data_IF_448469770559
#
_entry.id   IF_448469770559
#
_cell.length_a   1.000
_cell.length_b   1.000
_cell.length_c   1.000
_cell.angle_alpha   90.00
_cell.angle_beta   90.00
_cell.angle_gamma   90.00
#
_symmetry.space_group_name_H-M   'P 1'
#
loop_
_entity.id
_entity.type
_entity.pdbx_description
1 polymer ?
#
# COMPACT_ATOMS: atom_id res chain seq x y z
N UNK A 1 0.30 23.88 109.20
CA UNK A 1 1.07 23.29 110.19
C UNK A 1 0.46 24.57 111.14
N UNK A 2 0.62 24.42 112.87
CA UNK A 2 0.41 25.29 113.84
C UNK A 2 1.73 25.37 113.87
N UNK A 3 2.04 26.38 115.12
CA UNK A 3 1.78 27.16 116.20
C UNK A 3 1.44 28.51 117.15
N UNK A 4 0.61 28.45 118.16
CA UNK A 4 1.06 29.27 119.21
C UNK A 4 1.30 31.34 119.20
N UNK A 5 0.97 31.62 120.07
CA UNK A 5 0.52 31.86 121.08
C UNK A 5 0.45 33.42 121.87
N UNK A 6 -0.52 33.87 122.64
CA UNK A 6 -0.54 35.30 123.67
C UNK A 6 -1.11 36.22 123.40
N UNK A 7 -1.51 37.14 123.16
CA UNK A 7 -1.87 37.76 124.48
C UNK A 7 -1.07 39.42 125.75
N UNK A 8 -1.67 40.13 125.64
CA UNK A 8 -2.01 41.49 126.34
C UNK A 8 -0.75 41.42 127.08
N UNK A 9 -0.87 43.15 127.51
CA UNK A 9 0.01 44.00 128.57
C UNK A 9 -1.07 45.04 127.98
N UNK A 10 -1.51 46.27 129.44
CA UNK A 10 -1.59 47.61 129.39
C UNK A 10 -1.11 48.02 131.00
N UNK A 11 -1.66 49.69 130.44
CA UNK A 11 -2.10 50.76 131.57
C UNK A 11 -0.64 50.91 132.45
N UNK A 12 -0.30 51.96 133.09
CA UNK A 12 -0.41 52.60 134.46
C UNK A 12 0.88 53.47 134.79
N UNK A 13 0.53 54.39 135.18
CA UNK A 13 1.40 55.42 136.11
C UNK A 13 0.36 56.51 136.43
N UNK A 14 1.25 56.96 137.69
CA UNK A 14 2.44 57.44 138.24
C UNK A 14 2.03 58.05 139.74
N UNK A 15 3.14 58.37 140.67
CA UNK A 15 3.31 59.11 141.85
C UNK A 15 2.39 59.97 142.49
N UNK A 16 2.18 60.84 143.87
CA UNK A 16 2.56 61.66 144.07
C UNK A 16 2.44 62.06 145.76
N UNK A 17 2.14 62.81 146.36
CA UNK A 17 2.56 63.24 147.85
C UNK A 17 2.11 65.10 148.13
N UNK A 18 2.12 65.84 149.23
CA UNK A 18 2.38 65.45 150.52
C UNK A 18 2.06 65.93 151.26
N UNK A 19 1.43 65.80 153.10
CA UNK A 19 0.92 66.47 154.13
C UNK A 19 0.06 67.26 153.91
N UNK A 20 -0.68 67.91 155.25
CA UNK A 20 -0.49 67.97 156.86
C UNK A 20 -1.20 68.92 157.58
N UNK A 21 -1.60 68.49 158.50
CA UNK A 21 -1.44 69.56 160.30
C UNK A 21 -2.59 69.80 160.84
N UNK A 22 -3.27 69.87 161.36
CA UNK A 22 -3.67 70.34 162.93
C UNK A 22 -4.13 72.28 162.91
N UNK A 23 -4.90 72.82 163.74
CA UNK A 23 -5.72 72.51 164.55
C UNK A 23 -6.47 73.61 165.32
N UNK A 24 -7.43 73.69 166.38
CA UNK A 24 -8.28 74.62 167.24
C UNK A 24 -8.00 74.78 168.90
N UNK A 25 -9.12 75.18 169.74
CA UNK A 25 -9.87 76.12 169.53
C UNK A 25 -9.55 76.91 170.66
N UNK A 26 -10.51 78.08 172.00
CA UNK A 26 -11.81 78.08 171.90
C UNK A 26 -11.13 79.89 172.49
N UNK A 27 -12.95 80.56 172.83
CA UNK A 27 -14.16 79.98 172.08
C UNK A 27 -15.43 81.37 172.22
N UNK A 28 -15.51 81.77 170.49
CA UNK A 28 -16.77 82.43 170.95
C UNK A 28 -17.28 82.39 168.74
N UNK A 29 -15.80 82.38 168.09
CA UNK A 29 -16.00 82.64 167.09
C UNK A 29 -16.03 80.98 166.11
N UNK A 30 -16.02 79.84 167.00
CA UNK A 30 -15.85 78.38 166.35
C UNK A 30 -17.07 77.93 165.64
N UNK A 31 -18.16 78.34 165.82
CA UNK A 31 -19.27 77.89 164.31
C UNK A 31 -19.26 78.27 163.30
N UNK A 32 -18.55 79.39 163.05
CA UNK A 32 -18.37 80.06 161.59
C UNK A 32 -17.26 79.17 160.88
N UNK A 33 -16.12 78.98 161.72
CA UNK A 33 -15.28 78.14 161.37
C UNK A 33 -15.04 76.48 161.24
N UNK A 34 -15.90 75.98 161.67
CA UNK A 34 -16.42 74.33 161.55
C UNK A 34 -17.01 74.59 159.33
N UNK A 35 -18.39 75.09 159.63
CA UNK A 35 -18.49 75.24 158.70
C UNK A 35 -17.75 75.45 157.01
N UNK A 36 -16.69 76.08 157.44
CA UNK A 36 -15.87 76.41 156.11
C UNK A 36 -15.04 75.10 156.00
N UNK A 37 -14.74 74.37 156.90
CA UNK A 37 -13.79 73.40 156.58
C UNK A 37 -14.71 72.68 155.67
N UNK A 38 -16.02 72.43 155.88
CA UNK A 38 -16.59 71.00 155.45
C UNK A 38 -16.77 71.77 153.89
N UNK A 39 -17.14 72.94 153.95
CA UNK A 39 -17.04 74.17 152.43
C UNK A 39 -16.01 74.13 151.65
N UNK A 40 -14.79 73.63 152.13
CA UNK A 40 -13.64 73.74 151.23
C UNK A 40 -13.39 72.27 150.74
N UNK A 41 -13.86 71.02 151.64
CA UNK A 41 -13.76 69.70 151.59
C UNK A 41 -14.54 69.77 150.11
N UNK A 42 -15.85 70.13 150.45
CA UNK A 42 -16.93 69.68 149.28
C UNK A 42 -16.60 71.18 148.07
N UNK A 43 -15.92 71.90 147.90
CA UNK A 43 -14.47 72.39 146.93
C UNK A 43 -14.19 71.25 146.10
N UNK A 44 -12.90 71.10 147.01
CA UNK A 44 -12.22 69.60 146.43
C UNK A 44 -12.71 69.10 145.57
N UNK A 45 -13.52 67.90 146.23
CA UNK A 45 -14.18 67.18 145.68
C UNK A 45 -15.01 67.64 144.08
N UNK A 46 -15.97 68.43 144.46
CA UNK A 46 -16.56 69.03 143.40
C UNK A 46 -15.81 69.36 141.97
N UNK A 47 -14.48 70.02 142.27
CA UNK A 47 -13.50 70.13 141.49
C UNK A 47 -12.77 68.84 140.75
N UNK A 48 -12.38 67.89 141.37
CA UNK A 48 -12.21 66.51 141.59
C UNK A 48 -13.14 65.75 139.97
N UNK A 49 -14.34 65.59 140.87
CA UNK A 49 -15.45 65.56 140.04
C UNK A 49 -15.93 66.19 138.96
N UNK A 50 -15.69 67.62 138.81
CA UNK A 50 -15.86 68.21 137.76
C UNK A 50 -14.19 68.02 137.01
N UNK A 51 -13.06 67.41 137.34
CA UNK A 51 -12.05 67.10 136.49
C UNK A 51 -12.43 65.97 135.46
N UNK A 52 -12.98 64.90 136.12
CA UNK A 52 -13.50 63.71 135.85
C UNK A 52 -14.28 63.81 135.05
N UNK A 53 -15.36 63.94 134.79
CA UNK A 53 -16.15 64.97 133.90
C UNK A 53 -16.00 65.00 132.85
N UNK A 54 -14.38 66.00 132.79
CA UNK A 54 -13.81 66.85 131.44
C UNK A 54 -13.37 65.43 130.85
N UNK A 55 -12.75 64.72 131.85
CA UNK A 55 -11.57 63.59 130.88
C UNK A 55 -12.90 62.60 130.06
N UNK A 56 -14.26 61.95 131.02
CA UNK A 56 -14.80 61.21 130.48
C UNK A 56 -15.45 61.85 129.05
N UNK A 57 -15.88 63.37 129.17
CA UNK A 57 -16.79 63.60 128.09
C UNK A 57 -15.44 63.68 126.80
N UNK A 58 -14.32 63.58 127.26
CA UNK A 58 -12.82 63.79 126.07
C UNK A 58 -12.70 62.37 125.49
N UNK A 59 -12.99 61.33 126.57
CA UNK A 59 -13.09 59.75 126.10
C UNK A 59 -13.96 59.34 125.48
N UNK A 60 -15.26 59.91 125.84
CA UNK A 60 -16.36 59.39 125.15
C UNK A 60 -16.30 60.23 123.67
N UNK A 61 -15.61 61.54 123.44
CA UNK A 61 -15.56 62.25 122.29
C UNK A 61 -14.68 61.14 121.57
N UNK A 62 -13.34 60.59 122.18
CA UNK A 62 -12.36 59.99 121.44
C UNK A 62 -12.91 58.54 121.08
N UNK A 63 -13.94 58.02 121.60
CA UNK A 63 -14.63 56.61 121.61
C UNK A 63 -15.34 56.82 120.44
N UNK A 64 -16.26 57.91 120.42
CA UNK A 64 -17.27 58.26 119.45
C UNK A 64 -16.19 58.72 117.94
N UNK A 65 -15.54 59.38 118.38
CA UNK A 65 -14.76 59.49 116.49
C UNK A 65 -13.78 58.36 116.22
N UNK A 66 -13.35 56.84 117.29
CA UNK A 66 -12.53 56.13 116.67
C UNK A 66 -14.13 55.12 116.12
N UNK A 67 -15.37 55.00 116.91
CA UNK A 67 -16.00 54.24 116.21
C UNK A 67 -16.35 54.56 115.02
N UNK A 68 -16.89 55.84 114.66
CA UNK A 68 -16.79 56.60 112.97
C UNK A 68 -15.40 55.81 112.32
N UNK A 69 -14.34 56.49 112.56
CA UNK A 69 -13.48 55.75 111.97
C UNK A 69 -13.35 54.56 111.68
N UNK A 70 -13.64 53.73 112.57
CA UNK A 70 -13.84 51.97 112.92
C UNK A 70 -14.79 51.76 111.51
N UNK A 71 -16.20 52.54 111.85
CA UNK A 71 -17.21 51.95 110.92
C UNK A 71 -16.81 52.47 109.38
N UNK A 72 -16.02 53.59 109.04
CA UNK A 72 -15.57 53.46 107.59
C UNK A 72 -14.42 53.23 107.22
N UNK A 73 -13.74 52.28 107.94
CA UNK A 73 -12.27 51.60 107.58
C UNK A 73 -13.11 50.08 107.20
N UNK A 74 -13.83 49.87 108.12
CA UNK A 74 -14.81 48.36 108.16
C UNK A 74 -15.82 48.53 106.59
N UNK A 75 -16.28 49.86 106.54
CA UNK A 75 -17.53 49.86 105.14
C UNK A 75 -16.15 50.00 103.81
N UNK A 76 -14.93 50.68 103.99
CA UNK A 76 -13.95 50.92 103.31
C UNK A 76 -13.51 49.02 102.67
N UNK A 77 -13.55 48.47 103.79
CA UNK A 77 -13.02 47.61 103.91
C UNK A 77 -13.77 45.97 103.47
N UNK A 78 -14.99 46.42 103.37
CA UNK A 78 -16.44 45.57 102.70
C UNK A 78 -16.35 45.93 101.12
N UNK A 79 -16.38 47.09 100.85
CA UNK A 79 -16.52 47.88 99.78
C UNK A 79 -14.98 47.51 98.71
N UNK A 80 -13.80 47.14 99.69
CA UNK A 80 -12.53 46.46 98.56
C UNK A 80 -12.95 45.22 98.28
N UNK A 81 -13.23 44.53 99.43
CA UNK A 81 -13.83 43.34 99.28
C UNK A 81 -14.78 43.01 98.57
N UNK A 82 -15.75 43.27 97.86
CA UNK A 82 -16.60 43.52 97.17
C UNK A 82 -16.10 43.83 95.05
N UNK A 83 -15.07 44.82 95.32
CA UNK A 83 -14.40 45.46 94.12
C UNK A 83 -13.68 43.69 93.93
N UNK A 84 -13.17 43.02 94.84
CA UNK A 84 -12.14 42.22 94.96
C UNK A 84 -13.00 40.95 94.83
N UNK A 85 -14.56 41.05 94.97
CA UNK A 85 -15.25 39.97 94.43
C UNK A 85 -15.65 40.11 92.43
N UNK A 86 -16.27 41.00 93.07
CA UNK A 86 -16.55 41.52 91.65
C UNK A 86 -15.22 40.85 89.80
N UNK A 87 -13.94 41.74 90.59
CA UNK A 87 -12.64 41.58 89.61
C UNK A 87 -12.35 39.96 89.73
N UNK A 88 -12.96 39.21 90.74
CA UNK A 88 -12.86 37.93 90.81
C UNK A 88 -13.63 36.94 89.24
N UNK A 89 -15.11 37.87 89.66
CA UNK A 89 -16.23 37.03 88.50
C UNK A 89 -15.85 38.08 87.32
N UNK A 90 -15.74 39.31 87.34
CA UNK A 90 -15.09 39.45 85.59
C UNK A 90 -14.01 38.28 85.10
N UNK A 91 -12.64 38.22 85.81
CA UNK A 91 -11.77 37.10 85.39
C UNK A 91 -12.14 35.74 84.76
N UNK A 92 -13.40 35.07 85.85
CA UNK A 92 -13.66 33.94 85.65
C UNK A 92 -14.57 33.91 84.20
N UNK A 93 -15.60 35.45 83.91
CA UNK A 93 -16.43 35.19 82.94
C UNK A 93 -15.70 35.30 81.72
N UNK A 94 -14.26 36.22 82.35
CA UNK A 94 -13.33 36.30 80.70
C UNK A 94 -12.73 34.89 80.09
N UNK A 95 -12.06 34.24 81.23
CA UNK A 95 -11.18 33.12 81.31
C UNK A 95 -12.54 31.92 80.58
N UNK A 96 -13.49 31.84 81.17
CA UNK A 96 -14.85 31.23 80.46
C UNK A 96 -14.74 31.68 78.81
N UNK A 97 -15.02 32.85 78.93
CA UNK A 97 -14.96 33.20 77.29
C UNK A 97 -13.94 33.11 76.55
N UNK A 98 -12.77 33.16 76.66
CA UNK A 98 -11.75 32.66 75.85
C UNK A 98 -11.38 31.35 75.98
N UNK A 99 -12.32 30.88 76.86
CA UNK A 99 -12.02 29.50 76.86
C UNK A 99 -13.52 28.44 76.02
N UNK A 100 -14.57 29.22 75.67
CA UNK A 100 -15.32 28.89 74.57
C UNK A 100 -15.13 28.99 73.02
N UNK A 101 -14.23 30.33 72.77
CA UNK A 101 -13.54 31.13 71.63
C UNK A 101 -12.72 30.07 71.12
N UNK A 102 -11.54 29.74 71.96
CA UNK A 102 -10.76 28.70 71.60
C UNK A 102 -11.36 27.42 71.47
N UNK A 103 -12.85 26.32 71.97
CA UNK A 103 -13.20 24.99 72.04
C UNK A 103 -13.82 25.73 70.12
N UNK A 104 -15.08 26.55 69.95
CA UNK A 104 -15.25 27.15 68.59
C UNK A 104 -13.80 26.84 67.43
N UNK A 105 -13.05 27.87 67.64
CA UNK A 105 -11.71 27.85 67.35
C UNK A 105 -10.99 26.10 66.74
N UNK A 106 -10.87 25.15 67.77
CA UNK A 106 -10.46 24.26 67.61
C UNK A 106 -11.50 23.14 66.99
N UNK A 107 -13.20 23.62 66.85
CA UNK A 107 -13.83 22.99 66.14
C UNK A 107 -13.95 22.99 64.71
N UNK A 108 -13.85 24.57 64.43
CA UNK A 108 -13.71 25.28 62.75
C UNK A 108 -12.43 24.38 62.52
N UNK A 109 -11.24 24.43 63.25
CA UNK A 109 -10.43 23.95 62.56
C UNK A 109 -10.26 22.12 62.28
N UNK A 110 -10.94 21.93 63.00
CA UNK A 110 -11.33 20.02 62.86
C UNK A 110 -12.15 20.18 61.66
N UNK A 111 -13.23 21.11 61.63
CA UNK A 111 -14.64 21.12 60.36
C UNK A 111 -13.13 21.51 59.04
N UNK A 112 -12.80 22.38 59.59
CA UNK A 112 -11.76 22.67 57.74
C UNK A 112 -11.04 21.43 57.57
N UNK A 113 -10.32 21.15 58.25
CA UNK A 113 -9.50 19.78 57.76
C UNK A 113 -10.24 18.45 57.52
N UNK A 114 -11.70 18.48 57.94
CA UNK A 114 -12.13 17.39 57.64
C UNK A 114 -12.96 17.61 56.02
N UNK A 115 -13.46 18.91 55.99
CA UNK A 115 -13.70 19.44 54.52
C UNK A 115 -12.25 19.67 53.63
N UNK A 116 -11.40 19.56 54.17
CA UNK A 116 -10.14 19.56 53.18
C UNK A 116 -9.86 17.84 52.71
N UNK A 117 -10.18 17.08 53.67
CA UNK A 117 -9.97 15.83 53.20
C UNK A 117 -10.82 15.32 52.54
N UNK A 118 -12.44 15.60 52.82
CA UNK A 118 -13.53 15.27 51.67
C UNK A 118 -12.85 15.64 50.65
N UNK A 119 -12.91 16.66 50.05
CA UNK A 119 -12.17 17.74 49.03
C UNK A 119 -11.34 16.61 48.49
N UNK A 120 -10.75 15.95 49.06
CA UNK A 120 -8.89 15.65 48.59
C UNK A 120 -9.35 13.63 48.82
N UNK A 121 -10.78 13.53 48.84
CA UNK A 121 -11.23 11.64 48.35
C UNK A 121 -11.69 12.08 46.94
N UNK A 122 -12.79 13.04 47.26
CA UNK A 122 -13.29 13.57 46.14
C UNK A 122 -12.37 14.15 44.58
N UNK A 123 -11.63 14.58 44.65
CA UNK A 123 -10.34 14.92 44.04
C UNK A 123 -10.02 13.59 43.38
N UNK A 124 -9.68 12.39 43.82
CA UNK A 124 -9.55 11.39 44.02
C UNK A 124 -10.16 10.44 42.93
N UNK A 125 -11.14 10.48 43.70
CA UNK A 125 -12.67 9.31 43.12
C UNK A 125 -12.81 10.05 41.55
N UNK A 126 -12.94 11.13 41.51
CA UNK A 126 -13.06 12.20 40.27
C UNK A 126 -12.43 12.13 39.11
N UNK A 127 -10.38 11.84 39.43
CA UNK A 127 -9.41 11.66 38.64
C UNK A 127 -9.82 9.82 38.49
N UNK A 128 -9.74 9.26 39.19
CA UNK A 128 -9.68 7.49 38.86
C UNK A 128 -11.12 7.23 37.99
N UNK A 129 -12.33 7.82 38.26
CA UNK A 129 -13.18 7.83 37.56
C UNK A 129 -12.97 8.08 36.26
N UNK A 130 -12.43 9.49 36.24
CA UNK A 130 -11.60 10.24 34.38
C UNK A 130 -11.02 9.38 33.86
N UNK A 131 -9.76 8.48 34.37
CA UNK A 131 -8.94 7.57 34.11
C UNK A 131 -9.69 6.56 33.68
N UNK A 132 -10.49 5.66 34.47
CA UNK A 132 -11.12 4.89 33.78
C UNK A 132 -12.43 4.67 32.74
N UNK A 133 -13.21 6.36 32.40
CA UNK A 133 -13.97 6.47 31.42
C UNK A 133 -12.62 6.34 30.12
N UNK A 134 -11.43 6.90 30.40
CA UNK A 134 -10.36 6.93 29.43
C UNK A 134 -9.80 6.27 28.83
N UNK A 135 -9.71 5.08 29.99
CA UNK A 135 -9.05 3.38 29.40
C UNK A 135 -10.56 2.95 28.55
N UNK A 136 -11.58 2.78 29.07
CA UNK A 136 -12.97 2.39 28.17
C UNK A 136 -12.72 2.78 27.09
N UNK A 137 -12.39 3.99 26.99
CA UNK A 137 -12.69 4.80 25.80
C UNK A 137 -11.33 4.57 24.53
N UNK A 138 -10.28 4.04 25.61
CA UNK A 138 -8.86 3.44 24.33
C UNK A 138 -9.72 2.31 23.71
N UNK A 139 -9.71 1.46 24.93
CA UNK A 139 -10.52 0.00 24.71
C UNK A 139 -11.24 -0.48 23.62
N UNK A 140 -12.39 0.87 23.22
CA UNK A 140 -13.44 0.90 22.30
C UNK A 140 -12.63 1.45 21.18
N UNK A 141 -11.41 2.21 21.30
CA UNK A 141 -10.99 2.68 20.08
C UNK A 141 -9.96 1.17 19.28
N UNK A 142 -9.33 0.43 20.04
CA UNK A 142 -8.67 -0.46 19.88
C UNK A 142 -9.32 -1.87 19.40
N UNK A 143 -10.38 -1.79 20.11
CA UNK A 143 -11.54 -3.08 19.44
C UNK A 143 -11.61 -2.10 17.98
N UNK A 144 -12.27 -0.94 18.15
CA UNK A 144 -12.79 -0.41 16.75
C UNK A 144 -11.85 -0.42 15.53
N UNK A 145 -10.39 -0.62 15.41
CA UNK A 145 -9.35 -0.27 14.58
C UNK A 145 -8.84 -1.72 14.32
N UNK A 146 -9.44 -2.88 15.67
CA UNK A 146 -8.65 -4.41 15.53
C UNK A 146 -10.21 -4.87 14.57
N UNK A 147 -11.35 -4.43 14.54
CA UNK A 147 -12.44 -4.75 13.42
C UNK A 147 -12.09 -3.96 11.92
N UNK A 148 -12.31 -2.83 11.63
CA UNK A 148 -11.67 -2.19 10.39
C UNK A 148 -10.17 -3.27 10.28
N UNK A 149 -9.56 -3.20 10.80
CA UNK A 149 -8.27 -4.29 10.06
C UNK A 149 -8.84 -5.34 9.85
N UNK A 150 -9.38 -5.90 10.83
CA UNK A 150 -10.29 -7.22 9.77
C UNK A 150 -11.25 -7.22 8.63
N UNK A 151 -11.80 -6.12 9.00
CA UNK A 151 -12.85 -5.77 7.35
C UNK A 151 -12.27 -4.98 6.33
N UNK A 152 -10.86 -4.81 6.36
CA UNK A 152 -9.91 -4.19 5.28
C UNK A 152 -9.41 -5.51 5.01
N UNK A 153 -8.86 -6.51 5.75
CA UNK A 153 -8.38 -7.76 5.19
C UNK A 153 -9.24 -8.72 4.62
N UNK A 154 -10.90 -9.00 5.37
CA UNK A 154 -11.63 -9.40 4.02
C UNK A 154 -11.59 -8.92 2.88
N UNK A 155 -11.92 -7.63 3.09
CA UNK A 155 -12.19 -6.45 1.68
C UNK A 155 -10.65 -6.86 0.53
N UNK A 156 -9.85 -6.83 0.91
CA UNK A 156 -8.75 -7.14 -0.06
C UNK A 156 -8.39 -9.04 -0.12
N UNK A 157 -9.09 -9.57 0.48
CA UNK A 157 -9.07 -10.88 0.25
C UNK A 157 -10.20 -11.14 -1.06
N UNK A 158 -11.19 -10.29 -0.75
CA UNK A 158 -12.44 -10.63 -1.81
C UNK A 158 -12.15 -9.97 -2.89
N UNK A 159 -11.39 -8.93 -3.44
CA UNK A 159 -10.80 -8.00 -4.18
C UNK A 159 -9.68 -9.05 -4.80
N UNK A 160 -8.56 -9.92 -4.26
CA UNK A 160 -7.98 -10.96 -4.61
C UNK A 160 -8.45 -12.52 -5.24
N UNK A 161 -9.77 -12.56 -4.56
CA UNK A 161 -9.96 -13.58 -5.21
C UNK A 161 -11.14 -13.22 -6.53
N UNK A 162 -11.68 -12.40 -6.72
CA UNK A 162 -12.12 -11.59 -7.69
C UNK A 162 -11.57 -11.45 -8.75
N UNK A 163 -10.16 -10.81 -8.56
CA UNK A 163 -8.91 -10.64 -9.51
C UNK A 163 -8.12 -12.04 -9.77
N UNK A 164 -8.53 -12.78 -9.19
CA UNK A 164 -8.16 -14.57 -9.66
C UNK A 164 -8.91 -15.27 -10.53
N UNK A 165 -10.33 -15.09 -10.26
CA UNK A 165 -11.09 -15.30 -11.19
C UNK A 165 -11.40 -14.85 -12.37
N UNK A 166 -10.85 -13.21 -12.66
CA UNK A 166 -11.19 -12.62 -13.57
C UNK A 166 -9.93 -13.31 -14.41
N UNK A 167 -8.48 -13.50 -13.97
CA UNK A 167 -7.64 -13.89 -14.49
C UNK A 167 -7.69 -15.59 -15.00
N UNK A 168 -9.07 -16.22 -14.46
CA UNK A 168 -9.14 -17.43 -14.54
C UNK A 168 -10.26 -17.13 -16.40
N UNK A 169 -10.96 -16.87 -15.94
CA UNK A 169 -11.84 -15.95 -17.54
C UNK A 169 -11.35 -15.40 -18.26
N UNK A 170 -9.99 -14.97 -18.11
CA UNK A 170 -9.16 -14.36 -19.03
C UNK A 170 -8.56 -15.48 -19.87
N UNK A 171 -7.76 -16.17 -19.10
CA UNK A 171 -7.11 -17.71 -19.62
C UNK A 171 -8.37 -18.35 -20.46
N UNK A 172 -9.20 -18.60 -20.11
CA UNK A 172 -10.26 -19.34 -21.07
C UNK A 172 -10.33 -18.51 -21.91
N UNK A 173 -10.81 -17.26 -22.08
CA UNK A 173 -10.84 -16.87 -23.45
C UNK A 173 -9.84 -16.91 -24.47
N UNK A 174 -8.31 -17.25 -23.79
CA UNK A 174 -7.68 -16.81 -24.58
C UNK A 174 -7.48 -18.62 -25.29
N UNK A 175 -7.45 -19.64 -24.42
CA UNK A 175 -7.80 -21.06 -24.47
C UNK A 175 -8.66 -21.24 -25.82
N UNK A 176 -10.25 -20.93 -25.63
CA UNK A 176 -11.27 -20.65 -26.66
C UNK A 176 -10.62 -20.36 -28.07
N UNK A 177 -10.22 -18.88 -27.97
CA UNK A 177 -9.60 -18.23 -29.32
C UNK A 177 -8.18 -19.22 -29.77
N UNK A 178 -7.43 -20.02 -29.33
CA UNK A 178 -6.43 -20.73 -29.88
C UNK A 178 -7.15 -21.99 -30.42
N UNK A 179 -8.17 -22.32 -29.23
CA UNK A 179 -9.24 -23.86 -30.21
C UNK A 179 -9.48 -23.30 -31.41
N UNK A 180 -10.17 -22.28 -31.44
CA UNK A 180 -11.00 -21.80 -32.57
C UNK A 180 -9.52 -21.34 -33.80
N UNK A 181 -8.65 -20.90 -33.60
CA UNK A 181 -7.31 -20.44 -34.56
C UNK A 181 -7.39 -22.13 -35.11
N UNK A 182 -6.81 -23.24 -33.91
CA UNK A 182 -6.42 -24.30 -34.53
C UNK A 182 -7.41 -24.86 -35.11
N UNK A 183 -8.99 -24.93 -35.12
CA UNK A 183 -9.71 -25.63 -35.65
C UNK A 183 -9.85 -24.49 -37.17
N UNK A 184 -9.73 -23.78 -37.67
CA UNK A 184 -9.80 -22.65 -38.71
C UNK A 184 -8.43 -23.18 -39.71
N UNK A 185 -6.91 -23.14 -38.82
CA UNK A 185 -6.15 -24.14 -39.71
C UNK A 185 -6.33 -25.64 -39.85
N UNK A 186 -6.50 -26.68 -38.97
CA UNK A 186 -7.40 -27.80 -39.30
C UNK A 186 -8.57 -27.43 -39.97
N UNK A 187 -9.14 -26.71 -40.85
CA UNK A 187 -10.52 -26.87 -42.23
C UNK A 187 -9.56 -26.46 -43.32
N UNK A 188 -8.69 -25.34 -43.23
CA UNK A 188 -7.91 -24.78 -44.25
C UNK A 188 -6.56 -26.33 -44.41
N UNK A 189 -6.16 -27.07 -43.87
CA UNK A 189 -5.46 -27.94 -44.28
C UNK A 189 -6.20 -29.23 -44.63
N UNK A 190 -7.03 -29.25 -44.26
CA UNK A 190 -8.27 -30.33 -44.78
C UNK A 190 -8.66 -29.88 -46.41
N UNK A 191 -9.11 -28.71 -46.25
CA UNK A 191 -10.05 -27.94 -47.67
C UNK A 191 -8.47 -27.67 -48.60
N UNK A 192 -7.34 -27.76 -48.08
CA UNK A 192 -5.92 -27.65 -49.31
C UNK A 192 -6.07 -29.17 -49.97
N UNK A 193 -5.72 -30.25 -48.88
CA UNK A 193 -5.49 -31.50 -48.73
C UNK A 193 -6.51 -32.17 -49.53
N UNK A 194 -7.66 -31.50 -49.81
CA UNK A 194 -9.06 -32.16 -50.40
C UNK A 194 -8.67 -31.46 -52.37
N UNK A 195 -8.41 -30.51 -52.08
CA UNK A 195 -7.93 -29.64 -53.13
C UNK A 195 -7.20 -30.50 -54.13
N UNK A 196 -5.73 -30.60 -53.16
CA UNK A 196 -4.49 -31.41 -53.73
C UNK A 196 -4.67 -32.67 -54.31
N UNK A 197 -6.04 -33.81 -53.75
CA UNK A 197 -6.48 -35.29 -53.99
C UNK A 197 -7.16 -35.16 -55.09
N UNK A 198 -8.03 -33.74 -55.52
CA UNK A 198 -9.34 -33.96 -56.16
C UNK A 198 -7.92 -33.70 -57.69
N UNK A 199 -6.74 -32.95 -57.72
CA UNK A 199 -5.56 -32.42 -58.36
C UNK A 199 -5.25 -33.26 -59.01
N UNK A 200 -4.48 -34.64 -58.23
CA UNK A 200 -3.67 -35.47 -58.45
C UNK A 200 -4.52 -36.62 -59.12
N UNK A 201 -5.79 -36.93 -58.76
CA UNK A 201 -6.56 -37.75 -59.11
C UNK A 201 -7.37 -37.21 -60.84
N UNK A 202 -7.60 -36.24 -60.86
CA UNK A 202 -7.99 -35.77 -62.34
C UNK A 202 -6.77 -35.51 -63.40
N UNK A 203 -5.45 -35.66 -62.56
CA UNK A 203 -3.99 -35.79 -63.27
C UNK A 203 -4.06 -37.25 -63.84
N UNK A 204 -4.34 -37.75 -62.54
CA UNK A 204 -4.18 -39.39 -63.03
C UNK A 204 -5.21 -39.79 -64.24
N UNK A 205 -6.71 -39.62 -64.18
CA UNK A 205 -8.12 -39.97 -64.95
C UNK A 205 -7.45 -39.19 -66.54
N UNK A 206 -6.68 -38.01 -66.81
CA UNK A 206 -6.60 -37.54 -68.00
C UNK A 206 -5.35 -38.22 -68.64
N UNK A 207 -3.96 -38.53 -67.68
CA UNK A 207 -3.69 -39.44 -67.98
C UNK A 207 -3.81 -40.82 -68.82
N UNK A 208 -4.73 -41.60 -67.92
CA UNK A 208 -5.15 -42.72 -68.19
C UNK A 208 -6.36 -42.52 -69.43
N UNK A 209 -7.28 -41.34 -69.85
CA UNK A 209 -7.60 -40.80 -70.87
C UNK A 209 -6.99 -41.00 -72.05
N UNK A 210 -5.40 -40.56 -72.07
CA UNK A 210 -4.85 -40.21 -73.00
C UNK A 210 -4.09 -41.01 -73.38
N UNK A 211 -3.71 -42.42 -72.22
CA UNK A 211 -3.10 -43.63 -72.59
C UNK A 211 -4.09 -44.37 -73.40
N UNK A 212 -5.64 -44.81 -72.75
CA UNK A 212 -6.23 -45.24 -73.91
C UNK A 212 -6.99 -44.85 -75.09
N UNK A 213 -7.03 -43.42 -75.61
CA UNK A 213 -7.04 -42.97 -76.89
C UNK A 213 -4.96 -43.42 -77.87
N UNK A 214 -4.79 -43.12 -76.99
CA UNK A 214 -3.15 -43.77 -77.88
C UNK A 214 -3.24 -45.37 -78.13
N UNK A 215 -3.50 -46.03 -77.02
CA UNK A 215 -3.74 -47.22 -77.02
C UNK A 215 -4.98 -47.73 -78.37
N UNK A 216 -5.97 -46.89 -78.41
CA UNK A 216 -7.25 -47.57 -79.21
C UNK A 216 -6.45 -46.62 -80.62
N UNK A 217 -5.49 -46.19 -81.15
CA UNK A 217 -5.11 -45.74 -81.90
C UNK A 217 -4.55 -46.67 -82.73
N UNK A 218 -3.32 -46.67 -81.81
CA UNK A 218 -2.70 -48.39 -82.14
C UNK A 218 -3.37 -49.39 -82.34
N UNK A 219 -4.16 -49.82 -82.17
CA UNK A 219 -4.85 -50.70 -82.32
C UNK A 219 -6.02 -50.61 -83.78
N UNK A 220 -6.64 -49.14 -83.99
CA UNK A 220 -6.94 -48.78 -85.23
C UNK A 220 -6.11 -49.12 -86.52
N UNK A 221 -4.86 -48.37 -86.37
CA UNK A 221 -3.35 -47.99 -87.18
C UNK A 221 -3.24 -49.78 -87.38
N UNK A 222 -2.96 -50.61 -86.47
CA UNK A 222 -2.83 -52.11 -86.93
C UNK A 222 -3.60 -52.61 -87.20
N UNK A 223 -5.40 -52.93 -86.99
CA UNK A 223 -6.54 -53.18 -87.65
C UNK A 223 -6.36 -52.48 -89.15
N UNK A 224 -6.19 -51.21 -89.50
CA UNK A 224 -6.02 -50.96 -90.80
C UNK A 224 -4.72 -51.53 -91.71
N UNK A 225 -3.82 -52.11 -91.12
CA UNK A 225 -2.64 -52.51 -91.57
C UNK A 225 -2.75 -53.92 -91.78
N UNK A 226 -3.88 -54.55 -90.59
CA UNK A 226 -4.33 -56.32 -91.11
C UNK A 226 -5.35 -56.03 -91.89
N UNK A 227 -6.13 -55.37 -92.31
CA UNK A 227 -7.05 -55.29 -93.27
C UNK A 227 -6.51 -55.06 -94.70
N UNK A 228 -5.44 -54.45 -94.60
CA UNK A 228 -4.50 -54.16 -95.77
C UNK A 228 -3.75 -55.44 -96.44
N UNK A 229 -2.88 -55.83 -95.42
CA UNK A 229 -2.15 -57.12 -95.24
C UNK A 229 -3.20 -58.24 -95.98
N UNK A 230 -4.51 -58.65 -95.27
CA UNK A 230 -5.42 -59.55 -95.72
C UNK A 230 -5.88 -59.15 -97.54
N UNK A 231 -5.99 -57.61 -97.60
CA UNK A 231 -6.69 -57.30 -98.97
C UNK A 231 -5.58 -57.92 -99.64
N UNK A 232 -3.90 -57.48 -99.71
CA UNK A 232 -3.43 -57.96 -100.35
C UNK A 232 -2.57 -59.28 -100.46
N UNK A 233 -2.89 -60.06 -99.25
CA UNK A 233 -2.52 -61.04 -99.80
C UNK A 233 -3.96 -62.08 -100.49
N UNK A 234 -5.25 -61.77 -100.35
CA UNK A 234 -6.29 -62.21 -100.93
C UNK A 234 -6.19 -61.69 -102.54
N UNK A 235 -5.70 -60.52 -102.80
CA UNK A 235 -5.09 -59.83 -104.01
C UNK A 235 -3.80 -61.03 -104.66
N UNK A 236 -2.60 -61.28 -103.86
CA UNK A 236 -1.96 -62.45 -104.02
C UNK A 236 -2.06 -63.75 -104.68
N UNK A 237 -3.66 -64.19 -103.56
CA UNK A 237 -4.15 -65.66 -103.76
C UNK A 237 -4.68 -65.47 -105.24
N UNK A 238 -5.23 -64.80 -105.71
CA UNK A 238 -6.16 -64.74 -106.62
C UNK A 238 -5.16 -64.33 -107.50
N UNK A 239 -3.91 -63.34 -107.47
CA UNK A 239 -3.08 -63.29 -108.71
C UNK A 239 -2.32 -65.07 -109.42
N UNK A 240 -1.99 -65.49 -107.76
CA UNK A 240 -1.36 -66.62 -108.32
C UNK A 240 -2.50 -67.71 -108.42
N UNK A 241 -3.54 -67.57 -108.31
CA UNK A 241 -4.51 -68.80 -108.89
C UNK A 241 -5.14 -68.27 -110.31
N UNK A 242 -4.89 -66.89 -110.68
CA UNK A 242 -5.02 -66.62 -112.10
C UNK A 242 -3.36 -67.24 -112.40
N UNK A 243 -2.49 -66.61 -111.82
CA UNK A 243 -1.28 -67.29 -112.78
C UNK A 243 -0.78 -68.60 -112.78
N UNK A 244 -1.87 -69.63 -111.90
CA UNK A 244 -1.41 -71.30 -112.13
C UNK A 244 -2.51 -71.61 -113.19
N UNK A 245 -3.72 -71.08 -113.13
CA UNK A 245 -5.10 -70.90 -114.21
C UNK A 245 -3.93 -70.62 -115.62
N UNK A 246 -3.72 -69.86 -115.58
CA UNK A 246 -2.79 -69.34 -117.11
C UNK A 246 -1.86 -70.29 -117.53
N UNK A 247 -1.26 -70.78 -116.76
CA UNK A 247 -0.44 -72.07 -116.72
C UNK A 247 -0.87 -73.20 -116.77
N UNK A 248 -1.55 -73.59 -115.85
CA UNK A 248 -3.09 -74.70 -116.59
C UNK A 248 -3.59 -74.55 -118.00
N UNK A 249 -4.04 -73.31 -118.30
CA UNK A 249 -4.23 -73.61 -119.92
C UNK A 249 -2.87 -72.90 -120.55
N UNK A 250 -2.16 -72.53 -120.29
CA UNK A 250 -0.87 -72.35 -120.99
C UNK A 250 -0.49 -74.01 -121.30
N UNK A 251 -0.12 -74.93 -120.19
CA UNK A 251 0.74 -75.64 -120.34
C UNK A 251 -0.72 -76.96 -121.09
N UNK A 252 -1.82 -76.99 -120.43
CA UNK A 252 -2.53 -77.58 -121.60
C UNK A 252 -2.44 -77.28 -122.81
N UNK A 253 -2.33 -75.55 -123.45
CA UNK A 253 -1.39 -75.89 -125.09
C UNK A 253 -0.35 -76.26 -125.34
N UNK A 254 0.78 -76.03 -124.56
CA UNK A 254 1.62 -76.53 -124.39
C UNK A 254 1.60 -78.33 -124.19
N UNK A 255 0.80 -78.87 -123.51
CA UNK A 255 0.63 -80.44 -123.59
C UNK A 255 -0.15 -80.80 -125.09
N UNK A 256 -0.35 -79.62 -125.73
CA UNK A 256 -1.52 -79.76 -126.50
C UNK A 256 0.24 -79.89 -128.20
N UNK A 257 0.76 -78.96 -127.66
CA UNK A 257 2.01 -78.05 -128.64
C UNK A 257 3.45 -79.21 -128.50
N UNK A 258 3.53 -80.02 -127.12
CA UNK A 258 4.72 -80.86 -127.01
C UNK A 258 3.99 -82.33 -127.36
N UNK A 259 2.15 -82.94 -127.36
CA UNK A 259 2.06 -83.59 -128.01
C UNK A 259 2.21 -83.72 -129.48
N UNK A 260 2.19 -82.62 -130.22
CA UNK A 260 2.63 -82.43 -131.63
C UNK A 260 4.54 -82.62 -131.73
N UNK A 261 5.24 -81.74 -130.60
CA UNK A 261 6.68 -81.47 -130.29
C UNK A 261 7.09 -82.69 -130.09
N UNK A 262 6.20 -83.72 -129.55
CA UNK A 262 7.26 -84.93 -128.68
C UNK A 262 7.67 -85.61 -130.13
N UNK A 263 6.75 -85.96 -131.11
CA UNK A 263 6.95 -86.66 -132.28
C UNK A 263 8.00 -85.95 -133.10
N UNK A 264 8.25 -84.74 -133.28
CA UNK A 264 9.39 -84.28 -133.42
C UNK A 264 10.50 -84.38 -132.68
N UNK A 265 10.70 -84.33 -131.12
CA UNK A 265 11.79 -84.38 -130.93
C UNK A 265 12.27 -85.67 -129.74
N UNK A 266 11.62 -86.49 -130.03
CA UNK A 266 12.21 -87.85 -130.39
C UNK A 266 13.09 -88.10 -131.33
N UNK A 267 13.28 -87.09 -132.21
CA UNK A 267 14.52 -86.87 -132.88
C UNK A 267 15.37 -85.96 -133.06
N UNK A 268 15.47 -86.04 -131.59
CA UNK A 268 16.28 -84.34 -130.79
C UNK A 268 16.79 -84.27 -129.71
N UNK A 269 16.34 -84.96 -128.83
CA UNK A 269 16.39 -85.58 -127.56
C UNK A 269 18.05 -85.98 -127.64
N UNK A 270 18.83 -86.79 -128.74
CA UNK A 270 20.14 -87.50 -128.69
C UNK A 270 21.35 -86.54 -128.55
N UNK A 271 20.66 -85.16 -128.17
CA UNK A 271 21.73 -84.02 -128.26
C UNK A 271 22.61 -83.05 -127.36
N UNK A 272 21.42 -83.03 -126.50
CA UNK A 272 21.52 -81.78 -125.56
C UNK A 272 21.82 -82.51 -124.20
N UNK A 273 21.65 -83.37 -123.45
CA UNK A 273 21.77 -83.80 -122.31
C UNK A 273 23.25 -83.95 -121.60
N UNK A 274 23.87 -82.66 -122.13
CA UNK A 274 25.36 -82.17 -121.22
C UNK A 274 25.24 -80.71 -120.31
N UNK A 275 24.42 -79.73 -120.47
CA UNK A 275 24.81 -78.60 -119.85
C UNK A 275 24.33 -78.28 -118.82
N UNK A 276 23.76 -79.57 -117.54
CA UNK A 276 22.97 -79.46 -116.25
C UNK A 276 23.72 -79.37 -115.57
N UNK A 277 25.21 -79.85 -115.49
CA UNK A 277 26.23 -80.18 -114.37
C UNK A 277 26.91 -78.56 -113.49
N UNK A 278 27.08 -77.86 -114.31
CA UNK A 278 27.78 -76.48 -114.28
C UNK A 278 27.30 -75.33 -112.96
N UNK A 279 25.83 -75.47 -113.04
CA UNK A 279 25.13 -74.24 -112.13
C UNK A 279 25.37 -74.57 -110.91
N UNK A 280 25.11 -75.66 -110.43
CA UNK A 280 25.39 -76.54 -108.94
C UNK A 280 26.30 -76.58 -108.08
N UNK A 281 27.48 -76.30 -108.92
CA UNK A 281 28.86 -76.05 -107.96
C UNK A 281 28.54 -74.90 -107.50
N UNK A 282 28.48 -73.51 -108.27
CA UNK A 282 28.75 -72.13 -107.58
C UNK A 282 27.59 -71.74 -106.39
N UNK A 283 26.75 -72.58 -106.35
CA UNK A 283 25.87 -71.98 -105.36
C UNK A 283 26.16 -71.80 -104.07
N UNK A 284 27.27 -73.30 -103.76
CA UNK A 284 27.65 -73.61 -102.21
C UNK A 284 28.72 -73.14 -101.33
N UNK A 285 29.50 -71.66 -102.30
CA UNK A 285 30.59 -70.75 -102.20
C UNK A 285 30.46 -69.50 -101.01
N UNK A 286 29.07 -69.31 -101.12
CA UNK A 286 28.71 -68.04 -100.34
C UNK A 286 28.14 -67.85 -99.43
N UNK A 287 27.62 -69.14 -98.97
CA UNK A 287 26.91 -68.99 -97.51
C UNK A 287 27.75 -68.56 -96.17
N UNK A 288 28.83 -68.94 -96.04
CA UNK A 288 30.04 -68.62 -95.32
C UNK A 288 30.32 -66.99 -94.93
N UNK A 289 30.71 -66.50 -95.87
CA UNK A 289 30.99 -65.37 -95.51
C UNK A 289 29.49 -64.66 -94.97
N UNK A 290 28.63 -64.75 -95.62
CA UNK A 290 27.49 -64.04 -95.63
C UNK A 290 27.24 -63.90 -93.68
N UNK A 291 27.12 -64.82 -93.37
CA UNK A 291 27.02 -65.54 -91.78
C UNK A 291 27.78 -64.68 -90.68
N UNK A 292 29.11 -64.62 -91.06
CA UNK A 292 29.84 -63.73 -90.16
C UNK A 292 29.70 -62.49 -90.16
N UNK A 293 29.55 -61.18 -91.16
CA UNK A 293 29.20 -60.25 -91.26
C UNK A 293 27.60 -59.99 -90.19
N UNK A 294 26.94 -60.80 -90.96
CA UNK A 294 25.44 -60.54 -89.67
C UNK A 294 25.79 -60.26 -88.33
N UNK A 295 26.73 -61.70 -88.07
CA UNK A 295 26.96 -61.38 -86.34
C UNK A 295 27.95 -60.43 -85.93
N UNK A 296 28.43 -59.62 -87.17
CA UNK A 296 29.34 -58.85 -85.86
C UNK A 296 28.69 -57.47 -86.01
N UNK A 297 27.85 -57.36 -87.35
CA UNK A 297 26.26 -56.12 -86.89
C UNK A 297 25.55 -56.31 -86.21
N UNK A 298 25.55 -57.23 -85.55
CA UNK A 298 24.35 -57.57 -84.25
C UNK A 298 24.93 -57.28 -83.19
N UNK A 299 25.88 -57.18 -82.91
CA UNK A 299 26.87 -56.77 -81.59
C UNK A 299 27.07 -55.32 -81.81
N UNK A 300 27.53 -54.96 -82.92
CA UNK A 300 27.60 -53.35 -83.06
C UNK A 300 26.33 -52.60 -82.69
N UNK A 301 25.09 -53.23 -83.36
CA UNK A 301 24.29 -52.73 -83.01
C UNK A 301 23.50 -52.87 -81.33
N UNK A 302 24.34 -53.56 -80.74
CA UNK A 302 23.80 -54.16 -79.22
C UNK A 302 24.89 -53.14 -78.06
N UNK A 303 25.78 -52.84 -78.78
CA UNK A 303 27.27 -51.78 -78.01
C UNK A 303 26.23 -50.27 -78.43
N UNK A 304 25.85 -50.08 -79.92
CA UNK A 304 25.27 -48.91 -79.93
C UNK A 304 23.91 -48.82 -78.90
N UNK A 305 23.26 -49.69 -78.34
CA UNK A 305 21.51 -49.09 -77.63
C UNK A 305 21.99 -49.20 -76.32
N UNK A 306 23.63 -49.56 -75.67
CA UNK A 306 23.89 -49.52 -74.78
C UNK A 306 24.55 -47.96 -74.55
N UNK A 307 25.12 -47.63 -75.27
CA UNK A 307 26.04 -46.18 -75.24
C UNK A 307 24.69 -45.28 -75.58
N UNK A 308 23.61 -45.54 -76.67
CA UNK A 308 22.53 -44.47 -76.41
C UNK A 308 21.73 -44.85 -74.60
N UNK A 309 21.66 -45.57 -73.63
CA UNK A 309 21.21 -45.46 -72.71
C UNK A 309 22.24 -44.70 -71.46
N UNK A 310 23.20 -45.25 -72.08
CA UNK A 310 24.01 -44.35 -70.77
C UNK A 310 24.35 -42.85 -70.90
N UNK A 311 24.21 -42.74 -72.01
CA UNK A 311 24.03 -40.80 -73.07
C UNK A 311 22.74 -40.82 -72.27
N UNK A 312 22.09 -41.50 -72.06
CA UNK A 312 20.66 -40.89 -71.33
C UNK A 312 20.49 -40.32 -69.89
N UNK A 313 20.96 -41.77 -69.42
CA UNK A 313 21.66 -41.62 -68.01
C UNK A 313 22.16 -40.80 -67.20
N UNK A 314 23.31 -40.47 -68.28
CA UNK A 314 24.37 -39.43 -68.14
C UNK A 314 23.91 -37.59 -68.30
N UNK A 315 22.89 -37.93 -69.55
CA UNK A 315 22.12 -36.43 -68.93
C UNK A 315 21.09 -36.14 -68.25
N UNK A 316 20.45 -37.38 -67.66
CA UNK A 316 19.43 -37.57 -66.45
C UNK A 316 20.46 -36.87 -65.11
N UNK A 317 21.78 -37.61 -64.69
CA UNK A 317 22.55 -37.20 -64.08
C UNK A 317 23.09 -36.16 -63.83
N UNK A 318 23.35 -35.37 -65.06
CA UNK A 318 24.14 -33.94 -65.30
C UNK A 318 22.55 -33.08 -64.64
N UNK A 319 21.18 -33.07 -65.40
CA UNK A 319 19.94 -32.97 -64.85
C UNK A 319 20.17 -32.52 -62.84
N UNK A 320 20.50 -33.51 -62.40
CA UNK A 320 19.86 -33.55 -61.10
C UNK A 320 20.95 -33.27 -60.83
N UNK A 321 22.34 -33.10 -61.11
CA UNK A 321 23.00 -32.29 -60.44
C UNK A 321 23.29 -30.67 -60.41
N UNK A 322 22.55 -30.20 -61.95
CA UNK A 322 22.54 -28.63 -61.90
C UNK A 322 21.28 -28.28 -61.04
N UNK A 323 20.34 -29.18 -60.67
CA UNK A 323 18.91 -28.75 -59.75
C UNK A 323 19.96 -29.14 -58.71
N UNK A 324 20.60 -29.93 -58.11
CA UNK A 324 21.23 -29.89 -56.69
C UNK A 324 22.32 -28.54 -56.65
N UNK A 325 22.81 -28.27 -57.53
CA UNK A 325 24.18 -27.48 -57.15
C UNK A 325 23.17 -26.19 -56.96
N UNK A 326 22.17 -25.74 -58.23
CA UNK A 326 20.83 -24.69 -57.81
C UNK A 326 20.11 -24.61 -56.13
N UNK A 327 19.98 -25.47 -56.07
CA UNK A 327 19.46 -25.63 -54.71
C UNK A 327 20.39 -25.45 -53.50
N UNK A 328 21.86 -25.51 -53.92
CA UNK A 328 22.80 -25.49 -52.78
C UNK A 328 23.22 -23.78 -52.50
N UNK A 329 23.44 -23.07 -53.82
CA UNK A 329 23.22 -21.99 -54.01
C UNK A 329 22.70 -20.88 -53.58
N UNK A 330 20.86 -21.78 -53.48
CA UNK A 330 19.93 -20.68 -52.72
C UNK A 330 19.68 -20.75 -51.51
N UNK A 331 20.24 -22.24 -50.73
CA UNK A 331 20.36 -22.23 -49.26
C UNK A 331 21.24 -21.91 -48.82
N UNK A 332 22.45 -21.44 -49.15
CA UNK A 332 23.96 -20.96 -48.86
C UNK A 332 23.48 -18.77 -48.76
N UNK A 333 22.83 -18.60 -50.12
CA UNK A 333 21.99 -17.26 -50.09
C UNK A 333 21.34 -17.35 -48.55
N UNK A 334 20.19 -18.18 -48.28
CA UNK A 334 19.31 -17.99 -47.20
C UNK A 334 20.47 -18.48 -45.72
N UNK A 335 21.62 -18.51 -46.10
CA UNK A 335 22.18 -19.12 -44.47
C UNK A 335 22.57 -17.79 -44.10
N UNK A 336 23.48 -16.76 -45.13
CA UNK A 336 24.14 -15.43 -45.48
C UNK A 336 23.07 -14.74 -44.82
N UNK A 337 22.04 -14.31 -45.38
CA UNK A 337 20.88 -13.55 -45.05
C UNK A 337 20.40 -14.21 -43.82
N UNK A 338 20.22 -15.13 -43.18
CA UNK A 338 19.77 -15.33 -41.67
C UNK A 338 21.66 -15.01 -40.35
N UNK A 339 22.36 -15.20 -41.11
CA UNK A 339 23.38 -14.47 -40.56
C UNK A 339 23.88 -13.13 -40.39
N UNK A 340 23.65 -12.50 -41.34
CA UNK A 340 23.19 -11.32 -41.40
C UNK A 340 22.09 -10.16 -40.63
N UNK A 341 21.04 -11.10 -40.55
CA UNK A 341 19.54 -10.81 -39.58
C UNK A 341 20.26 -11.18 -38.03
N UNK A 342 20.32 -12.06 -38.15
CA UNK A 342 20.72 -12.19 -36.56
C UNK A 342 21.81 -11.65 -35.92
N UNK A 343 23.00 -11.12 -36.44
CA UNK A 343 24.34 -9.73 -36.52
C UNK A 343 23.05 -8.29 -36.14
N UNK A 344 22.16 -8.07 -37.23
CA UNK A 344 21.46 -7.07 -36.91
C UNK A 344 20.77 -7.10 -35.22
N UNK A 345 20.32 -8.21 -35.14
CA UNK A 345 19.11 -8.06 -34.44
C UNK A 345 19.95 -8.56 -32.79
N UNK A 346 21.54 -9.26 -32.80
CA UNK A 346 22.26 -8.96 -31.66
C UNK A 346 22.76 -7.47 -31.37
N UNK A 347 23.28 -6.93 -32.71
CA UNK A 347 24.24 -5.37 -32.72
C UNK A 347 22.49 -4.44 -31.60
N UNK A 348 21.49 -4.86 -32.37
CA UNK A 348 19.96 -4.13 -31.83
C UNK A 348 19.73 -4.28 -29.75
N UNK A 349 19.73 -5.84 -29.71
CA UNK A 349 20.18 -5.54 -28.43
C UNK A 349 20.40 -5.48 -27.68
N UNK A 350 22.06 -5.72 -27.98
CA UNK A 350 23.13 -4.76 -26.96
C UNK A 350 23.21 -3.47 -27.01
N UNK A 351 22.62 -2.72 -28.52
CA UNK A 351 22.64 -0.89 -27.76
C UNK A 351 21.36 -0.97 -27.23
N UNK A 352 19.88 -1.90 -26.81
CA UNK A 352 18.80 -1.39 -26.40
C UNK A 352 19.15 -2.10 -24.79
N UNK A 353 19.79 -3.22 -24.20
CA UNK A 353 20.33 -3.36 -22.73
C UNK A 353 21.69 -1.85 -22.86
N UNK A 354 22.36 -1.59 -23.14
CA UNK A 354 23.31 -0.31 -23.17
C UNK A 354 22.24 1.10 -23.05
N UNK A 355 21.29 1.11 -23.08
CA UNK A 355 20.05 2.07 -23.58
C UNK A 355 19.32 1.95 -21.99
N UNK A 356 18.75 0.80 -21.77
CA UNK A 356 18.84 0.64 -20.43
C UNK A 356 19.21 0.94 -19.29
N UNK A 357 20.14 0.29 -19.21
CA UNK A 357 21.68 0.72 -18.03
C UNK A 357 21.44 1.69 -17.66
N UNK A 358 22.17 2.73 -18.90
CA UNK A 358 22.13 4.28 -19.10
C UNK A 358 20.84 4.74 -18.75
N UNK A 359 19.69 4.56 -18.63
CA UNK A 359 18.08 4.71 -18.38
C UNK A 359 18.18 4.52 -17.10
N UNK A 360 18.50 3.23 -16.65
CA UNK A 360 18.36 2.57 -15.29
C UNK A 360 19.70 3.57 -14.25
N UNK A 361 20.65 3.85 -14.62
CA UNK A 361 21.40 4.25 -13.62
C UNK A 361 21.55 5.90 -13.75
N UNK A 362 21.04 6.42 -14.97
CA UNK A 362 20.68 8.18 -15.13
C UNK A 362 19.04 7.91 -14.04
N UNK A 363 17.81 7.26 -13.79
CA UNK A 363 17.24 7.36 -12.69
C UNK A 363 17.54 7.02 -11.40
N UNK A 364 18.68 5.75 -11.30
CA UNK A 364 19.32 5.93 -9.63
C UNK A 364 19.63 7.01 -9.14
N UNK A 365 20.62 7.58 -10.29
CA UNK A 365 21.23 9.29 -9.78
C UNK A 365 20.07 10.03 -9.80
N UNK A 366 19.59 10.06 -10.46
CA UNK A 366 18.18 11.18 -10.06
C UNK A 366 17.22 10.94 -8.87
N UNK A 367 17.38 10.07 -8.61
CA UNK A 367 16.74 9.48 -7.45
C UNK A 367 17.32 9.69 -6.31
N UNK A 368 18.60 9.18 -5.96
CA UNK A 368 19.80 9.39 -4.97
C UNK A 368 20.09 10.92 -4.88
N UNK A 369 20.03 11.89 -6.00
CA UNK A 369 20.21 13.25 -5.84
C UNK A 369 19.24 14.08 -4.85
N UNK A 370 17.53 13.62 -5.78
CA UNK A 370 15.94 14.06 -4.79
C UNK A 370 16.35 13.68 -3.19
N UNK A 371 17.02 12.58 -2.99
CA UNK A 371 16.83 11.66 -1.30
C UNK A 371 18.24 12.82 -0.67
N UNK A 372 19.25 13.04 -1.01
CA UNK A 372 20.04 13.75 -0.90
C UNK A 372 19.62 15.06 -0.50
N UNK A 373 19.13 15.82 -1.50
CA UNK A 373 18.47 17.12 -1.33
C UNK A 373 17.86 17.26 -0.42
N UNK A 374 16.51 15.86 -0.17
CA UNK A 374 15.29 15.84 0.85
C UNK A 374 16.03 15.78 2.14
N UNK A 375 17.16 14.87 2.42
CA UNK A 375 18.12 14.87 3.99
C UNK A 375 18.51 16.13 4.00
N UNK A 376 19.48 17.02 3.16
CA UNK A 376 19.94 18.04 3.53
C UNK A 376 18.72 19.21 3.88
N UNK A 377 17.52 19.03 2.82
CA UNK A 377 16.66 20.06 3.93
C UNK A 377 15.59 19.99 4.93
N UNK A 378 15.66 18.78 5.38
CA UNK A 378 15.36 17.80 6.03
C UNK A 378 16.31 18.40 7.44
N UNK A 379 17.37 18.10 7.31
CA UNK A 379 18.17 18.64 8.90
C UNK A 379 18.51 19.83 8.86
N UNK A 380 18.30 20.61 7.61
CA UNK A 380 18.17 22.01 7.77
C UNK A 380 16.81 22.96 8.44
N UNK A 381 16.09 21.83 8.25
CA UNK A 381 14.51 22.44 8.85
C UNK A 381 14.53 21.70 10.73
N UNK A 382 15.60 20.69 10.54
CA UNK A 382 15.70 20.05 12.34
C UNK A 382 16.69 21.15 13.06
N UNK A 383 17.80 21.45 12.58
CA UNK A 383 18.46 22.59 12.93
C UNK A 383 18.23 23.89 12.96
N UNK A 384 17.20 23.85 12.32
CA UNK A 384 16.28 25.33 12.40
C UNK A 384 15.40 25.04 13.26
N UNK A 385 14.60 23.85 13.57
CA UNK A 385 13.72 24.34 14.31
C UNK A 385 14.27 23.96 16.03
N UNK A 386 15.65 23.22 16.03
CA UNK A 386 15.92 23.27 17.52
C UNK A 386 16.90 24.55 17.79
N UNK A 387 17.10 25.55 17.30
CA UNK A 387 17.69 26.94 17.44
C UNK A 387 15.96 27.95 17.47
N UNK A 388 15.12 27.77 16.93
CA UNK A 388 13.44 28.08 17.43
C UNK A 388 13.70 27.85 18.73
N UNK A 389 13.44 26.54 19.32
CA UNK A 389 13.01 25.65 20.51
C UNK A 389 13.78 26.37 21.32
N UNK A 390 15.68 26.47 21.02
CA UNK A 390 15.94 26.96 22.21
C UNK A 390 15.94 28.45 22.23
N UNK A 391 15.87 29.24 21.12
CA UNK A 391 15.29 30.59 21.59
C UNK A 391 13.70 31.11 22.53
N UNK A 392 12.39 29.82 22.12
CA UNK A 392 11.65 29.94 22.83
C UNK A 392 12.29 29.56 24.31
N UNK A 393 12.53 29.10 24.74
CA UNK A 393 13.22 27.97 25.96
C UNK A 393 14.12 29.35 26.83
N UNK A 394 14.94 30.23 26.19
CA UNK A 394 15.53 31.32 26.20
C UNK A 394 14.55 32.28 26.62
N UNK A 395 13.53 32.42 25.85
CA UNK A 395 12.66 33.36 26.14
C UNK A 395 11.48 32.92 27.22
N UNK A 396 10.83 32.25 27.54
CA UNK A 396 10.10 31.34 28.71
C UNK A 396 11.33 31.89 30.05
N UNK A 397 12.22 31.33 29.79
CA UNK A 397 13.42 31.25 31.46
C UNK A 397 13.53 33.05 31.38
N UNK A 398 13.78 34.11 30.68
CA UNK A 398 14.32 35.66 30.76
C UNK A 398 12.98 35.91 31.26
N UNK A 399 12.08 35.54 30.68
CA UNK A 399 10.71 36.68 31.16
C UNK A 399 9.87 36.02 31.97
N UNK A 400 9.92 34.96 32.80
CA UNK A 400 9.33 34.32 33.73
C UNK A 400 8.03 33.60 33.47
N UNK A 401 7.62 33.17 32.42
CA UNK A 401 6.60 32.94 31.68
C UNK A 401 6.40 32.01 31.83
N UNK A 402 5.00 31.46 33.29
CA UNK A 402 4.91 30.20 33.28
C UNK A 402 4.11 29.34 32.09
N UNK A 403 4.23 28.12 32.10
CA UNK A 403 3.66 27.64 30.69
C UNK A 403 2.10 27.40 30.25
N UNK A 404 1.50 27.75 31.66
CA UNK A 404 0.24 27.40 32.14
C UNK A 404 -0.46 28.81 30.85
N UNK A 405 0.04 29.73 31.24
CA UNK A 405 -0.02 31.06 30.34
C UNK A 405 -0.48 30.78 28.55
N UNK A 406 0.84 30.29 28.65
CA UNK A 406 1.22 29.50 26.88
C UNK A 406 0.54 29.01 26.33
N UNK A 407 -0.38 27.92 27.07
CA UNK A 407 -1.47 26.96 26.06
C UNK A 407 -2.40 27.61 25.73
N UNK A 408 -3.29 28.00 26.41
CA UNK A 408 -3.99 29.03 25.57
C UNK A 408 -4.30 29.64 24.51
N UNK A 409 -3.23 30.67 24.48
CA UNK A 409 -2.33 31.31 23.50
C UNK A 409 -1.85 30.73 22.23
N UNK A 410 -1.21 29.50 22.43
CA UNK A 410 -0.45 28.84 21.47
C UNK A 410 -1.97 27.97 20.58
N UNK A 411 -2.81 27.10 21.42
CA UNK A 411 -3.84 26.60 21.12
C UNK A 411 -4.99 27.49 19.89
N UNK A 412 -4.99 28.53 20.83
CA UNK A 412 -5.59 29.78 19.67
C UNK A 412 -4.94 29.72 18.58
N UNK A 413 -3.30 30.22 18.90
CA UNK A 413 -2.60 30.02 17.22
C UNK A 413 -2.72 28.90 16.25
N UNK A 414 -2.57 27.81 17.47
CA UNK A 414 -2.54 26.77 16.09
C UNK A 414 -4.11 26.27 15.08
N UNK A 415 -5.19 26.96 16.06
CA UNK A 415 -6.33 26.84 15.79
C UNK A 415 -6.68 27.74 14.25
N UNK A 416 -6.23 29.40 14.59
CA UNK A 416 -6.12 30.20 14.02
C UNK A 416 -5.20 29.95 12.30
N UNK A 417 -3.97 29.23 12.68
CA UNK A 417 -2.99 28.55 11.72
C UNK A 417 -3.90 27.44 10.86
N UNK A 418 -4.13 26.59 11.64
CA UNK A 418 -5.09 25.30 11.11
C UNK A 418 -6.07 25.80 10.20
N UNK A 419 -7.24 27.20 10.74
CA UNK A 419 -8.02 27.49 9.94
C UNK A 419 -7.59 28.65 8.55
N UNK A 420 -6.57 28.75 8.11
CA UNK A 420 -5.89 29.29 7.16
C UNK A 420 -5.37 28.81 6.04
N UNK A 421 -4.87 27.22 7.04
CA UNK A 421 -3.61 26.15 5.89
C UNK A 421 -5.51 25.59 5.18
N UNK A 422 -6.39 25.58 5.96
CA UNK A 422 -7.58 24.82 5.30
C UNK A 422 -8.07 25.96 4.08
N UNK A 423 -8.69 27.20 4.61
CA UNK A 423 -8.44 27.94 3.40
C UNK A 423 -7.68 28.13 2.65
N UNK A 424 -6.12 27.98 2.61
CA UNK A 424 -5.41 27.80 1.51
C UNK A 424 -5.51 26.61 0.47
N UNK A 425 -6.05 25.31 1.34
CA UNK A 425 -6.52 24.28 0.65
C UNK A 425 -7.61 24.52 -0.06
N UNK A 426 -8.76 25.39 0.60
CA UNK A 426 -9.80 25.32 0.08
C UNK A 426 -9.76 26.20 -1.26
N UNK A 427 -9.00 27.55 -1.58
CA UNK A 427 -8.27 28.42 -2.10
C UNK A 427 -7.72 27.50 -3.91
N UNK A 428 -6.48 26.33 -2.84
CA UNK A 428 -6.19 25.68 -4.23
C UNK A 428 -7.02 24.78 -4.71
N UNK A 429 -8.13 24.51 -4.59
CA UNK A 429 -9.11 23.43 -5.41
C UNK A 429 -9.78 24.25 -5.90
N UNK A 430 -10.71 25.94 -5.39
CA UNK A 430 -11.12 26.53 -6.43
C UNK A 430 -10.53 27.00 -7.62
N UNK A 431 -9.05 27.31 -6.84
CA UNK A 431 -7.84 27.37 -8.29
C UNK A 431 -7.97 26.13 -9.34
N UNK A 432 -8.04 24.82 -8.89
CA UNK A 432 -8.38 23.57 -9.85
C UNK A 432 -9.60 23.61 -10.49
N UNK A 433 -10.97 23.92 -9.95
CA UNK A 433 -12.01 23.49 -10.23
C UNK A 433 -12.02 24.83 -11.42
N UNK A 434 -11.64 26.13 -10.77
CA UNK A 434 -11.54 27.27 -11.99
C UNK A 434 -11.06 26.94 -13.36
N UNK A 435 -9.86 26.18 -13.35
CA UNK A 435 -8.74 25.86 -13.90
C UNK A 435 -9.61 24.95 -15.11
N UNK A 436 -10.02 24.09 -14.91
CA UNK A 436 -10.66 22.92 -14.71
C UNK A 436 -11.66 23.13 -15.64
N UNK A 437 -12.79 24.13 -15.25
CA UNK A 437 -13.60 24.97 -16.09
C UNK A 437 -13.73 25.65 -17.14
N UNK A 438 -12.23 26.44 -16.87
CA UNK A 438 -11.75 27.19 -17.94
C UNK A 438 -11.59 26.53 -19.33
N UNK A 439 -10.54 25.35 -19.03
CA UNK A 439 -10.38 24.24 -20.25
C UNK A 439 -11.45 23.74 -20.52
N UNK A 440 -12.82 23.22 -19.80
CA UNK A 440 -13.80 22.84 -20.30
C UNK A 440 -15.02 24.20 -21.53
N UNK A 441 -14.39 25.19 -21.04
CA UNK A 441 -15.21 26.44 -21.56
C UNK A 441 -14.63 26.98 -22.76
N UNK A 442 -13.06 27.01 -23.10
CA UNK A 442 -12.33 26.40 -24.23
C UNK A 442 -12.32 26.08 -24.97
N UNK A 443 -12.54 24.46 -24.48
CA UNK A 443 -13.65 23.26 -25.47
C UNK A 443 -14.28 23.68 -25.79
N UNK A 444 -15.76 24.18 -25.49
CA UNK A 444 -16.60 23.89 -25.62
C UNK A 444 -17.31 25.20 -26.93
N UNK A 445 -16.04 26.50 -26.46
CA UNK A 445 -15.91 27.81 -27.17
C UNK A 445 -15.49 27.24 -29.09
N UNK A 446 -14.17 26.50 -28.56
CA UNK A 446 -13.84 25.90 -29.95
C UNK A 446 -14.81 24.79 -30.30
N UNK A 447 -15.80 23.94 -30.48
CA UNK A 447 -17.18 23.29 -30.53
C UNK A 447 -17.98 24.00 -30.82
N UNK A 448 -18.39 25.37 -30.27
CA UNK A 448 -19.67 26.15 -31.25
C UNK A 448 -18.67 27.18 -32.58
N UNK A 449 -17.79 26.89 -32.27
CA UNK A 449 -16.99 28.01 -33.26
C UNK A 449 -16.90 27.05 -34.72
N UNK A 450 -16.40 25.65 -34.80
CA UNK A 450 -16.37 25.09 -35.19
C UNK A 450 -18.06 24.28 -36.33
N UNK A 451 -18.94 24.78 -35.15
CA UNK A 451 -20.14 24.24 -35.41
C UNK A 451 -20.78 25.40 -36.14
N UNK A 452 -20.30 26.38 -36.11
CA UNK A 452 -20.33 27.85 -36.59
C UNK A 452 -19.58 27.82 -38.30
N UNK A 453 -18.93 26.72 -38.65
CA UNK A 453 -18.00 26.76 -39.62
C UNK A 453 -17.06 27.62 -39.51
N UNK A 454 -16.13 28.28 -38.59
CA UNK A 454 -14.96 29.07 -38.47
C UNK A 454 -14.11 28.07 -38.38
N UNK A 455 -12.93 28.13 -39.01
CA UNK A 455 -11.83 27.13 -38.40
C UNK A 455 -11.35 27.40 -37.41
N UNK A 456 -10.64 26.99 -36.14
CA UNK A 456 -10.16 27.23 -35.59
C UNK A 456 -8.78 27.92 -35.82
N UNK A 457 -8.01 27.37 -36.88
CA UNK A 457 -6.89 28.22 -37.66
C UNK A 457 -7.00 29.34 -37.56
N UNK A 458 -8.33 30.26 -38.23
CA UNK A 458 -8.15 31.47 -38.19
C UNK A 458 -8.03 32.56 -37.32
N UNK A 459 -8.16 31.69 -35.57
CA UNK A 459 -7.92 32.55 -34.74
C UNK A 459 -6.49 33.15 -34.66
N UNK A 460 -6.57 34.18 -34.31
CA UNK A 460 -4.86 34.56 -34.22
C UNK A 460 -4.32 35.07 -32.99
N UNK A 461 -5.19 34.05 -32.08
CA UNK A 461 -4.33 33.46 -30.57
C UNK A 461 -4.57 31.78 -30.08
N UNK A 462 -3.85 31.36 -29.58
CA UNK A 462 -4.46 30.00 -29.18
C UNK A 462 -4.34 30.32 -27.33
N UNK A 463 -6.17 29.77 -27.12
CA UNK A 463 -6.13 29.50 -25.56
C UNK A 463 -5.12 28.64 -24.72
N UNK A 464 -4.71 29.54 -23.61
CA UNK A 464 -3.26 28.62 -22.50
C UNK A 464 -4.54 28.02 -22.17
N UNK A 465 -4.14 26.96 -21.90
CA UNK A 465 -4.38 25.63 -21.45
C UNK A 465 -3.56 25.59 -19.86
N UNK A 466 -4.61 25.34 -19.01
CA UNK A 466 -3.98 24.73 -17.72
C UNK A 466 -3.65 23.20 -17.09
N UNK A 467 -3.08 23.06 -16.63
CA UNK A 467 -2.21 21.26 -15.89
C UNK A 467 -1.65 21.39 -14.99
#
# INVERSE_FOLDING_TARGET
>A
MAPKKKRAGDSGAASLKNGGASAKPLPEEIEIQEKRKLLDELKSLRAECGSEERLYNQISLEKEQLSHLWALDQSVAEERHDLLRKKKEEVIDETESFGMELKLCKLRIKQLLAEQSEEATDLKISAEAALKLREDVHREKEDAKWYEKQDQLKMTREMQAVHAEFLQQLKLRQDEKILELRREFERSARDLHVKWKLRTDNLRDDMQKRRKLLVAKIEADKNSHLSMVQSQNSKTSHAIKRYYGDITSSNLELIKRLKKEHADLKQAEAREGKRMADLIAKNRGLVEPLRRTTQETEKLQHELRLYEIDKVKLAEAKQKLTEQTSTLARLEQQAEILEQQTEALRKRKAELQQRYQRAAYGQQQKAGLKTLILEKKLKALEEAEEVAHAQVQELRYRKKIECSDLVPLSEGADGLLKAKDALADELREDIKALKDLHNVAVDQYASCMAASGVPVEDLQFVPIRYT
#
